data_IF_824865235062
#
_entry.id   IF_824865235062
#
_cell.length_a   1.000
_cell.length_b   1.000
_cell.length_c   1.000
_cell.angle_alpha   90.00
_cell.angle_beta   90.00
_cell.angle_gamma   90.00
#
_symmetry.space_group_name_H-M   'P 1'
#
loop_
_entity.id
_entity.type
_entity.pdbx_description
1 polymer ?
#
# COMPACT_ATOMS: atom_id res chain seq x y z
N UNK A 1 -19.96 16.69 10.56
CA UNK A 1 -19.67 15.15 11.05
C UNK A 1 -19.25 14.33 9.91
N UNK A 2 -18.31 13.61 9.66
CA UNK A 2 -17.59 12.87 8.71
C UNK A 2 -18.51 12.10 8.67
N UNK A 3 -19.20 11.54 7.31
CA UNK A 3 -19.63 10.06 7.10
C UNK A 3 -18.72 8.85 7.68
N UNK A 4 -19.29 8.00 8.74
CA UNK A 4 -18.76 7.16 8.95
C UNK A 4 -18.84 6.25 7.57
N UNK A 5 -17.75 5.14 7.58
CA UNK A 5 -17.30 4.16 6.90
C UNK A 5 -17.49 3.23 7.39
N UNK A 6 -19.18 2.73 7.25
CA UNK A 6 -20.21 1.41 7.42
C UNK A 6 -19.65 0.34 6.80
N UNK A 7 -19.28 0.53 5.75
CA UNK A 7 -18.80 -0.56 4.86
C UNK A 7 -17.88 -1.28 5.06
N UNK A 8 -17.10 -0.62 6.11
CA UNK A 8 -15.78 -1.40 6.99
C UNK A 8 -16.10 -1.73 7.84
N UNK A 9 -17.01 -1.52 8.11
CA UNK A 9 -17.46 -2.55 9.77
C UNK A 9 -17.78 -4.14 9.66
N UNK A 10 -18.18 -4.56 8.09
CA UNK A 10 -17.95 -5.67 7.98
C UNK A 10 -16.79 -6.49 7.71
N UNK A 11 -15.65 -5.91 7.44
CA UNK A 11 -14.28 -6.61 7.88
C UNK A 11 -13.90 -6.72 9.15
N UNK A 12 -13.97 -6.17 10.34
CA UNK A 12 -13.95 -6.03 11.28
C UNK A 12 -13.67 -7.59 12.07
N UNK A 13 -12.41 -8.29 12.31
CA UNK A 13 -12.33 -9.64 12.72
C UNK A 13 -12.91 -10.44 11.82
N UNK A 14 -12.83 -10.69 10.58
CA UNK A 14 -13.22 -11.65 9.64
C UNK A 14 -11.78 -12.89 9.41
N UNK A 15 -11.27 -12.56 9.94
CA UNK A 15 -10.17 -13.40 9.62
C UNK A 15 -9.08 -13.62 11.47
N UNK A 16 -10.03 -13.94 12.17
CA UNK A 16 -9.39 -14.26 13.48
C UNK A 16 -8.51 -14.87 13.42
N UNK A 17 -7.35 -15.16 14.21
CA UNK A 17 -6.09 -15.91 14.36
C UNK A 17 -5.37 -16.65 12.17
N UNK A 18 -6.07 -15.83 11.47
CA UNK A 18 -5.33 -15.98 10.33
C UNK A 18 -3.87 -15.73 10.39
N UNK A 19 -2.86 -16.01 9.21
CA UNK A 19 -2.19 -15.11 8.48
C UNK A 19 -2.30 -14.53 6.88
N UNK A 20 -1.54 -13.43 6.66
CA UNK A 20 -1.51 -12.92 6.10
C UNK A 20 -0.29 -12.66 5.40
N UNK A 21 -0.13 -12.53 3.89
CA UNK A 21 1.44 -11.74 3.27
C UNK A 21 0.69 -10.53 2.75
N UNK A 22 1.52 -9.49 3.21
CA UNK A 22 1.20 -8.17 2.22
C UNK A 22 2.58 -7.69 1.49
N UNK A 23 2.58 -7.72 -0.06
CA UNK A 23 3.17 -7.93 -1.01
C UNK A 23 3.33 -6.23 -1.29
N UNK A 24 4.15 -5.69 -0.76
CA UNK A 24 4.79 -4.39 -1.51
C UNK A 24 5.13 -4.75 -3.17
N UNK A 25 6.40 -3.76 -3.53
CA UNK A 25 5.91 -3.65 -4.90
C UNK A 25 8.18 -3.99 -5.52
N UNK A 26 8.63 -4.04 -4.25
CA UNK A 26 10.36 -4.06 -4.35
C UNK A 26 10.83 -5.16 -5.54
N UNK A 27 12.12 -4.93 -5.88
CA UNK A 27 12.29 -5.62 -6.70
C UNK A 27 13.25 -7.40 -6.49
N UNK A 28 13.02 -6.75 -4.84
CA UNK A 28 13.43 -8.26 -3.89
C UNK A 28 12.72 -9.50 -4.51
N UNK A 29 11.31 -9.32 -4.51
CA UNK A 29 10.26 -10.09 -5.44
C UNK A 29 10.67 -10.86 -6.70
N UNK A 30 11.63 -10.57 -7.38
CA UNK A 30 11.97 -11.10 -8.40
C UNK A 30 13.02 -12.32 -8.02
N UNK A 31 13.47 -12.26 -6.59
CA UNK A 31 14.21 -13.58 -6.42
C UNK A 31 13.28 -14.57 -5.48
N UNK A 32 12.04 -14.60 -5.61
CA UNK A 32 11.18 -15.78 -4.59
C UNK A 32 10.29 -16.29 -5.58
N UNK A 33 10.00 -17.49 -4.79
CA UNK A 33 9.09 -18.18 -5.34
C UNK A 33 7.62 -18.01 -4.90
N UNK A 34 6.76 -17.03 -5.87
CA UNK A 34 5.52 -16.74 -5.03
C UNK A 34 4.56 -17.21 -5.83
N UNK A 35 4.79 -18.67 -5.64
CA UNK A 35 3.70 -20.32 -5.84
C UNK A 35 3.78 -20.19 -4.98
N UNK A 36 3.72 -20.23 -3.66
CA UNK A 36 3.53 -20.42 -2.24
C UNK A 36 2.46 -19.34 -2.13
N UNK A 37 2.40 -18.76 -2.40
CA UNK A 37 1.32 -17.64 -1.72
C UNK A 37 -0.14 -18.10 -3.12
N UNK A 38 -0.26 -19.17 -3.81
CA UNK A 38 -1.31 -19.90 -4.16
C UNK A 38 -2.19 -20.43 -3.27
N UNK A 39 -3.61 -20.28 -2.75
CA UNK A 39 -4.27 -20.39 -1.55
C UNK A 39 -4.21 -19.36 -0.17
N UNK A 40 -3.59 -18.10 -0.29
CA UNK A 40 -3.04 -17.64 0.87
C UNK A 40 -3.42 -16.52 0.89
N UNK A 41 -4.24 -15.78 2.11
CA UNK A 41 -4.53 -14.20 1.55
C UNK A 41 -3.29 -13.12 1.71
N UNK A 42 -3.43 -12.40 0.11
CA UNK A 42 -2.60 -11.70 -0.06
C UNK A 42 -2.87 -10.41 -0.16
N UNK A 43 -2.68 -9.39 0.46
CA UNK A 43 -2.72 -8.24 0.04
C UNK A 43 -1.98 -7.47 -1.33
N UNK A 44 -2.23 -6.74 -2.14
CA UNK A 44 -1.34 -5.86 -2.97
C UNK A 44 -2.03 -4.30 -3.02
N UNK A 45 -0.53 -4.04 -3.23
CA UNK A 45 -1.09 -2.22 -4.01
C UNK A 45 -0.36 -1.67 -5.11
N UNK A 46 -1.03 -0.56 -5.33
CA UNK A 46 -0.91 0.72 -6.43
C UNK A 46 -0.26 -0.42 -8.07
N UNK A 47 0.80 -0.71 -8.46
CA UNK A 47 0.29 -1.43 -9.42
C UNK A 47 1.23 -2.87 -9.33
N UNK A 48 0.93 -3.13 -8.32
CA UNK A 48 0.89 -4.73 -8.16
C UNK A 48 0.64 -5.99 -8.47
N UNK A 49 -0.39 -5.25 -9.51
CA UNK A 49 -1.25 -5.94 -10.16
C UNK A 49 -0.52 -7.09 -11.77
N UNK A 50 0.66 -6.44 -11.63
CA UNK A 50 1.17 -6.47 -13.01
C UNK A 50 2.19 -8.10 -12.53
N UNK A 51 2.22 -8.61 -11.26
CA UNK A 51 2.52 -10.00 -11.24
C UNK A 51 1.50 -10.42 -11.99
N UNK A 52 -0.18 -10.42 -11.97
CA UNK A 52 -0.97 -11.44 -12.44
C UNK A 52 -0.13 -12.40 -14.30
N UNK A 53 0.30 -11.21 -14.74
CA UNK A 53 1.35 -11.54 -15.80
C UNK A 53 2.38 -13.15 -15.25
N UNK A 54 2.23 -13.42 -14.90
CA UNK A 54 3.42 -14.69 -14.05
C UNK A 54 2.70 -15.78 -12.78
N UNK A 55 1.36 -15.28 -12.48
CA UNK A 55 1.19 -15.98 -11.45
C UNK A 55 -0.38 -15.76 -11.71
N UNK A 56 -1.15 -16.98 -11.66
CA UNK A 56 -2.31 -17.24 -11.68
C UNK A 56 -3.51 -16.68 -10.27
N UNK A 57 -2.81 -16.52 -9.04
CA UNK A 57 -2.95 -16.08 -7.78
C UNK A 57 -3.86 -14.62 -8.16
N UNK A 58 -4.74 -14.34 -7.49
CA UNK A 58 -4.74 -13.17 -6.96
C UNK A 58 -4.71 -12.46 -5.76
N UNK A 59 -4.83 -11.21 -5.43
CA UNK A 59 -4.67 -10.67 -4.64
C UNK A 59 -5.97 -10.69 -3.54
N UNK A 60 -6.18 -10.70 -2.47
CA UNK A 60 -7.53 -11.17 -1.96
C UNK A 60 -8.50 -9.44 -1.66
N UNK A 61 -7.27 -8.43 -1.17
CA UNK A 61 -7.04 -7.38 -0.53
C UNK A 61 -6.03 -6.37 -1.59
N UNK A 62 -6.64 -5.34 -2.51
CA UNK A 62 -6.05 -4.46 -2.96
C UNK A 62 -6.09 -3.19 -2.50
N UNK A 63 -5.07 -2.28 -2.68
CA UNK A 63 -4.97 -1.14 -1.85
C UNK A 63 -4.10 0.08 -3.21
N UNK A 64 -4.69 1.04 -3.45
CA UNK A 64 -4.03 2.20 -3.53
C UNK A 64 -4.05 3.36 -2.62
N UNK A 65 -3.70 4.36 -2.11
CA UNK A 65 -3.89 5.43 -0.98
C UNK A 65 -3.14 6.79 -1.46
N UNK A 66 -1.82 6.40 -2.41
CA UNK A 66 -1.10 7.54 -2.74
C UNK A 66 -1.82 8.27 -4.52
N UNK A 67 -2.35 9.93 -3.68
CA UNK A 67 -2.79 10.97 -4.42
C UNK A 67 -2.75 10.50 -5.88
N UNK A 68 -1.31 11.04 -6.48
CA UNK A 68 -0.64 10.81 -7.89
C UNK A 68 -0.89 9.04 -8.34
N UNK A 69 -0.69 7.59 -7.86
CA UNK A 69 -0.99 6.83 -8.08
C UNK A 69 -2.32 6.18 -8.47
N UNK A 70 -3.20 6.69 -7.57
CA UNK A 70 -4.48 6.64 -7.59
C UNK A 70 -5.22 6.96 -9.04
N UNK A 71 -5.09 8.39 -9.30
CA UNK A 71 -5.34 9.03 -10.84
C UNK A 71 -4.45 8.60 -11.75
N UNK A 72 -3.06 8.27 -12.32
CA UNK A 72 -2.44 7.76 -12.65
C UNK A 72 -2.90 6.28 -13.19
N UNK A 73 -3.34 5.51 -12.15
CA UNK A 73 -3.59 3.90 -12.60
C UNK A 73 -5.52 3.90 -12.40
N UNK A 74 -6.10 4.28 -11.87
CA UNK A 74 -7.51 4.79 -12.56
C UNK A 74 -8.54 3.61 -13.09
N UNK A 75 -8.20 3.88 -14.25
CA UNK A 75 -8.39 3.07 -15.18
C UNK A 75 -8.33 1.49 -15.20
N UNK A 76 -7.13 1.06 -14.46
CA UNK A 76 -6.28 0.09 -14.27
C UNK A 76 -6.71 -0.16 -12.96
N UNK A 77 -7.29 0.26 -11.98
CA UNK A 77 -7.34 -0.42 -10.96
C UNK A 77 -8.94 -0.49 -11.01
N UNK A 78 -9.93 0.10 -11.90
CA UNK A 78 -11.08 -0.20 -11.77
C UNK A 78 -11.17 -1.51 -12.98
N UNK A 79 -10.49 -1.65 -14.09
CA UNK A 79 -10.42 -2.93 -14.97
C UNK A 79 -10.39 -3.98 -13.79
N UNK A 80 -8.76 -3.85 -13.01
CA UNK A 80 -8.56 -4.62 -11.82
C UNK A 80 -9.90 -5.30 -11.23
N UNK A 81 -10.90 -3.90 -10.47
CA UNK A 81 -12.06 -5.02 -9.81
C UNK A 81 -13.09 -5.51 -10.46
N UNK A 82 -13.22 -4.74 -11.81
CA UNK A 82 -13.92 -5.83 -12.88
C UNK A 82 -13.68 -6.96 -13.15
N UNK A 83 -12.65 -7.88 -13.45
CA UNK A 83 -11.67 -8.54 -13.86
C UNK A 83 -11.60 -9.72 -13.04
N UNK A 84 -11.62 -8.98 -11.64
CA UNK A 84 -11.69 -10.03 -10.27
C UNK A 84 -12.91 -9.57 -9.64
N UNK A 85 -13.80 -10.06 -9.38
CA UNK A 85 -15.08 -10.26 -8.41
C UNK A 85 -14.51 -10.43 -7.19
N UNK A 86 -13.72 -11.39 -7.26
CA UNK A 86 -13.44 -11.67 -5.45
C UNK A 86 -12.55 -11.01 -5.08
N UNK A 87 -11.54 -9.78 -5.69
CA UNK A 87 -10.57 -9.20 -5.01
C UNK A 87 -11.32 -8.10 -4.40
N UNK A 88 -11.73 -7.72 -3.07
CA UNK A 88 -11.73 -6.37 -2.60
C UNK A 88 -10.57 -5.02 -3.22
N UNK A 89 -11.18 -4.44 -3.71
CA UNK A 89 -10.41 -2.95 -3.75
C UNK A 89 -10.49 -1.99 -2.90
N UNK A 90 -9.33 -1.34 -1.98
CA UNK A 90 -10.13 -0.52 -1.00
C UNK A 90 -9.32 0.87 -1.52
N UNK A 91 -9.79 1.94 -1.75
CA UNK A 91 -9.41 3.32 -1.92
C UNK A 91 -9.81 4.17 -1.19
N UNK A 92 -8.88 5.49 -0.98
CA UNK A 92 -9.33 6.62 -0.50
C UNK A 92 -10.59 6.98 -0.84
N UNK A 93 -11.72 7.90 -0.02
CA UNK A 93 -12.56 8.64 -0.64
C UNK A 93 -12.78 9.48 -1.63
N UNK A 94 -11.48 10.63 -0.95
CA UNK A 94 -10.75 11.88 -0.97
C UNK A 94 -9.40 11.90 -1.23
N UNK A 95 -8.79 12.47 -1.87
CA UNK A 95 -7.46 13.01 -1.39
C UNK A 95 -6.45 14.41 -1.73
N UNK A 96 -6.11 14.81 -1.25
CA UNK A 96 -5.13 16.10 -1.52
C UNK A 96 -4.06 15.66 -2.52
N UNK A 97 -4.12 16.36 -4.05
CA UNK A 97 -3.02 16.29 -4.89
C UNK A 97 -2.51 17.45 -4.89
N UNK A 98 -1.28 17.55 -4.69
CA UNK A 98 -0.29 18.79 -5.19
C UNK A 98 0.16 18.66 -5.97
N UNK A 99 -0.05 20.23 -6.46
CA UNK A 99 0.07 20.85 -7.97
C UNK A 99 1.46 21.43 -7.93
N UNK A 100 1.96 21.52 -9.35
CA UNK A 100 3.50 21.98 -9.65
C UNK A 100 3.68 23.51 -8.99
N UNK A 101 2.33 24.47 -8.42
CA UNK A 101 2.96 25.44 -7.80
C UNK A 101 2.82 25.76 -6.64
N UNK A 102 2.94 24.03 -5.49
CA UNK A 102 2.69 23.94 -4.35
C UNK A 102 1.43 24.33 -3.85
N UNK A 103 0.32 24.25 -4.28
CA UNK A 103 -1.06 24.62 -3.99
C UNK A 103 -1.53 22.86 -3.68
N UNK A 104 -2.25 22.96 -3.20
CA UNK A 104 -3.06 21.36 -2.87
C UNK A 104 -4.67 21.80 -2.95
N UNK A 105 -5.42 20.60 -3.88
CA UNK A 105 -6.75 20.41 -3.81
C UNK A 105 -6.82 19.35 -3.40
N UNK A 106 -8.50 19.00 -2.26
CA UNK A 106 -8.95 17.75 -2.33
C UNK A 106 -9.94 17.76 -3.61
N UNK A 107 -9.28 16.05 -3.79
CA UNK A 107 -10.16 15.71 -5.44
C UNK A 107 -10.72 14.47 -4.79
N UNK A 108 -11.80 13.94 -5.14
CA UNK A 108 -13.16 13.17 -4.96
C UNK A 108 -12.42 11.66 -5.74
N UNK A 109 -11.65 11.14 -5.47
CA UNK A 109 -12.01 9.83 -5.80
C UNK A 109 -13.16 8.41 -6.26
N UNK A 110 -13.41 8.60 -5.12
CA UNK A 110 -14.95 8.41 -5.72
C UNK A 110 -15.61 8.59 -6.56
N UNK A 111 -15.84 10.18 -6.92
CA UNK A 111 -16.88 10.34 -8.16
C UNK A 111 -15.70 10.15 -9.51
N UNK A 112 -14.71 9.67 -9.56
CA UNK A 112 -13.93 9.85 -10.72
C UNK A 112 -14.07 8.32 -10.91
N UNK A 113 -14.57 7.31 -10.52
CA UNK A 113 -15.15 6.44 -10.46
C UNK A 113 -16.43 5.89 -11.30
N UNK A 114 -16.36 5.56 -12.66
CA UNK A 114 -17.33 5.38 -13.74
C UNK A 114 -18.43 4.35 -13.29
N UNK A 115 -18.42 3.67 -12.54
CA UNK A 115 -19.38 2.81 -12.21
C UNK A 115 -19.23 2.44 -10.67
N UNK A 116 -19.92 2.35 -9.66
CA UNK A 116 -20.40 1.65 -7.97
C UNK A 116 -20.41 0.04 -8.75
N UNK A 117 -18.87 -0.66 -8.37
CA UNK A 117 -18.94 -2.26 -7.70
C UNK A 117 -18.99 -2.49 -6.40
N UNK A 118 -19.38 -3.01 -6.28
CA UNK A 118 -19.14 -3.92 -4.92
C UNK A 118 -18.62 -4.55 -4.31
N UNK A 119 -17.42 -4.68 -5.07
CA UNK A 119 -16.07 -5.36 -4.44
C UNK A 119 -15.28 -4.22 -4.30
N UNK A 120 -15.81 -2.40 -4.45
CA UNK A 120 -14.72 -1.25 -4.31
C UNK A 120 -15.04 -1.08 -3.15
N UNK A 121 -14.76 -0.56 -2.16
CA UNK A 121 -14.67 0.14 -0.40
C UNK A 121 -14.08 1.32 -0.50
N UNK A 122 -14.65 2.31 -0.06
CA UNK A 122 -14.04 3.59 -0.16
C UNK A 122 -14.10 4.15 1.12
N UNK A 123 -12.89 4.74 1.73
CA UNK A 123 -12.55 5.10 3.16
C UNK A 123 -12.08 6.45 3.77
N UNK A 124 -12.24 7.04 4.30
CA UNK A 124 -11.55 8.50 5.05
C UNK A 124 -10.31 8.07 5.34
N UNK A 125 -9.10 9.10 5.04
CA UNK A 125 -7.90 9.10 5.24
C UNK A 125 -7.77 10.54 6.49
N UNK A 126 -7.12 10.29 7.69
CA UNK A 126 -6.67 11.78 8.36
C UNK A 126 -5.29 11.46 8.97
N UNK A 127 -4.71 12.71 9.38
CA UNK A 127 -3.44 12.62 9.89
C UNK A 127 -3.58 11.92 10.78
N UNK A 128 -1.82 11.54 10.94
CA UNK A 128 -1.30 11.00 11.98
C UNK A 128 -1.67 11.99 13.33
N UNK A 129 -2.23 11.63 14.50
CA UNK A 129 -2.25 12.65 15.43
C UNK A 129 -4.08 13.35 15.90
N UNK A 130 -4.39 12.71 14.20
CA UNK A 130 -5.82 13.01 14.51
C UNK A 130 -6.76 12.38 14.78
N UNK A 131 -7.96 12.98 16.11
CA UNK A 131 -8.76 12.22 17.05
C UNK A 131 -9.59 10.78 16.64
N UNK A 132 -9.55 11.18 14.62
CA UNK A 132 -10.41 9.73 14.68
C UNK A 132 -9.39 8.12 14.57
N UNK A 133 -8.62 8.57 13.96
CA UNK A 133 -6.88 7.43 13.62
C UNK A 133 -6.31 7.38 15.05
N UNK A 134 -5.64 8.75 15.81
CA UNK A 134 -5.00 8.29 16.82
C UNK A 134 -3.60 8.47 16.57
N UNK A 135 -2.76 7.93 16.98
CA UNK A 135 -1.23 7.94 17.44
C UNK A 135 -0.16 6.83 15.59
N UNK A 136 -1.37 6.69 14.68
CA UNK A 136 -0.86 5.89 13.71
C UNK A 136 -1.32 4.26 13.12
N UNK A 137 -1.91 3.88 14.24
CA UNK A 137 -2.21 3.00 14.01
C UNK A 137 -3.83 2.75 14.66
N UNK A 138 -5.11 3.33 13.58
CA UNK A 138 -6.30 3.10 14.02
C UNK A 138 -6.77 1.60 14.48
N UNK A 139 -7.44 1.84 15.59
CA UNK A 139 -7.86 0.14 15.87
C UNK A 139 -9.72 0.32 15.46
N UNK A 140 -10.26 1.33 14.67
CA UNK A 140 -11.39 1.11 14.26
C UNK A 140 -11.67 1.91 13.48
N UNK A 141 -10.99 1.08 12.01
CA UNK A 141 -11.56 1.81 10.91
C UNK A 141 -12.34 2.12 10.17
N UNK A 142 -13.74 2.35 10.86
CA UNK A 142 -15.20 2.57 10.67
C UNK A 142 -14.74 4.90 10.92
N UNK A 143 -13.97 4.57 11.93
CA UNK A 143 -14.14 6.55 11.96
C UNK A 143 -12.94 6.82 10.85
N UNK A 144 -11.81 5.79 9.98
CA UNK A 144 -10.80 6.57 9.61
C UNK A 144 -9.60 5.80 9.53
N UNK A 145 -8.96 6.11 8.24
CA UNK A 145 -7.55 5.29 8.02
C UNK A 145 -6.61 5.99 8.28
N UNK A 146 -5.33 5.93 8.96
CA UNK A 146 -4.35 6.97 9.58
C UNK A 146 -3.82 7.00 7.60
N UNK A 147 -3.76 8.32 7.47
CA UNK A 147 -3.26 8.98 5.97
C UNK A 147 -1.70 8.59 6.44
N UNK A 148 -0.69 7.65 5.69
CA UNK A 148 0.14 7.14 5.33
C UNK A 148 1.43 7.63 5.00
N UNK A 149 2.82 6.93 4.88
CA UNK A 149 3.54 7.31 4.58
C UNK A 149 4.09 6.07 3.25
N UNK A 150 3.41 5.15 3.35
CA UNK A 150 3.94 4.08 2.73
C UNK A 150 2.36 3.32 2.79
N UNK A 151 2.00 2.82 1.45
CA UNK A 151 0.64 2.03 1.20
C UNK A 151 0.82 0.88 1.93
N UNK A 152 2.15 0.11 2.41
CA UNK A 152 2.36 -1.16 2.94
C UNK A 152 1.78 -0.86 4.76
N UNK A 153 2.11 0.42 5.00
CA UNK A 153 1.92 0.87 6.47
C UNK A 153 0.18 0.74 6.72
N UNK A 154 -0.74 1.21 5.43
CA UNK A 154 -2.32 1.20 5.26
C UNK A 154 -2.60 -0.38 5.12
N UNK A 155 -2.00 -1.15 4.57
CA UNK A 155 -1.98 -2.88 4.66
C UNK A 155 -2.21 -3.00 5.77
N UNK A 156 -1.06 -3.07 6.85
CA UNK A 156 -1.40 -3.28 8.17
C UNK A 156 -2.06 -3.47 9.05
N UNK A 157 -2.50 -1.87 8.97
CA UNK A 157 -3.63 -1.68 9.59
C UNK A 157 -5.26 -1.87 9.37
N UNK A 158 -5.26 -2.15 8.20
CA UNK A 158 -6.25 -3.08 7.70
C UNK A 158 -6.02 -4.50 7.89
N UNK A 159 -4.67 -5.34 8.19
CA UNK A 159 -4.56 -6.76 8.68
C UNK A 159 -5.21 -6.78 10.12
N UNK A 160 -4.83 -6.15 10.78
CA UNK A 160 -5.33 -5.60 12.20
C UNK A 160 -6.38 -5.54 12.95
N UNK A 161 -6.96 -4.67 12.18
CA UNK A 161 -8.36 -4.56 12.28
C UNK A 161 -9.15 -5.98 11.84
N UNK A 162 -8.55 -6.43 10.57
CA UNK A 162 -9.16 -7.77 9.83
C UNK A 162 -8.78 -8.86 11.04
N UNK A 163 -8.00 -9.15 11.58
CA UNK A 163 -8.12 -9.71 13.22
C UNK A 163 -7.10 -10.59 13.03
N UNK A 164 -6.56 -10.09 11.80
CA UNK A 164 -4.97 -11.57 11.33
C UNK A 164 -3.97 -11.46 12.79
N UNK A 165 -3.25 -12.63 13.13
CA UNK A 165 -2.71 -12.88 13.99
C UNK A 165 -1.02 -12.88 13.44
N UNK A 166 -0.96 -13.15 12.38
CA UNK A 166 0.47 -13.15 11.84
C UNK A 166 0.12 -12.41 10.33
N UNK A 167 1.11 -11.60 10.16
CA UNK A 167 1.11 -10.43 8.80
C UNK A 167 3.13 -10.73 9.02
N UNK A 168 2.87 -11.22 7.37
CA UNK A 168 4.09 -11.11 6.76
C UNK A 168 4.50 -10.59 5.46
N UNK A 169 5.59 -9.71 5.79
CA UNK A 169 6.01 -8.60 4.70
C UNK A 169 6.36 -9.28 3.80
N UNK A 170 6.48 -9.14 2.09
CA UNK A 170 7.30 -9.38 0.77
C UNK A 170 7.55 -8.65 -0.01
N UNK A 171 8.89 -7.78 -0.45
CA UNK A 171 8.93 -6.53 -1.40
C UNK A 171 9.19 -5.70 -0.98
N UNK A 172 8.99 -5.61 0.92
CA UNK A 172 9.25 -4.28 1.20
C UNK A 172 10.87 -3.89 1.58
N UNK A 173 11.44 -3.27 0.52
CA UNK A 173 12.36 -3.72 0.04
C UNK A 173 13.23 -2.30 1.29
N UNK A 174 12.18 -1.26 1.02
CA UNK A 174 13.32 -0.22 1.67
C UNK A 174 14.65 0.70 0.97
N UNK A 175 14.77 0.13 0.00
CA UNK A 175 16.36 0.98 -0.82
C UNK A 175 16.26 1.48 -1.89
N UNK A 176 15.54 2.05 -2.35
CA UNK A 176 14.87 3.00 -3.18
C UNK A 176 16.37 3.99 -3.55
N UNK A 177 16.60 3.55 -5.07
CA UNK A 177 17.65 3.65 -5.54
C UNK A 177 17.15 5.01 -6.60
N UNK A 178 17.49 6.01 -6.78
CA UNK A 178 17.60 7.34 -7.47
C UNK A 178 18.54 7.37 -9.02
N UNK A 179 18.33 6.59 -9.82
CA UNK A 179 19.00 6.78 -10.55
C UNK A 179 19.23 8.07 -11.74
N UNK A 180 19.98 8.13 -12.05
CA UNK A 180 20.42 9.37 -13.39
C UNK A 180 19.46 9.87 -14.23
N UNK A 181 19.28 8.77 -14.86
CA UNK A 181 17.65 8.70 -15.32
C UNK A 181 16.41 9.24 -15.26
N UNK A 182 16.50 9.60 -13.87
CA UNK A 182 15.24 10.32 -13.16
C UNK A 182 15.43 12.19 -13.21
N UNK A 183 14.26 12.33 -14.29
CA UNK A 183 14.14 13.82 -14.26
C UNK A 183 13.71 14.92 -12.88
N UNK A 184 14.10 15.27 -12.26
CA UNK A 184 13.26 16.11 -11.21
C UNK A 184 11.95 17.18 -11.71
N UNK A 185 10.77 17.45 -11.65
CA UNK A 185 10.05 18.10 -11.93
C UNK A 185 9.50 18.97 -10.68
N UNK A 186 9.65 20.09 -11.44
CA UNK A 186 9.05 21.25 -10.33
C UNK A 186 10.47 21.87 -9.51
N UNK A 187 9.90 22.74 -8.57
CA UNK A 187 11.27 23.24 -7.42
C UNK A 187 11.33 22.28 -6.81
N UNK A 188 12.24 22.28 -5.72
CA UNK A 188 12.14 21.80 -4.16
C UNK A 188 11.01 22.54 -3.35
N UNK A 189 10.24 21.77 -3.00
CA UNK A 189 9.05 22.31 -2.13
C UNK A 189 9.96 22.79 -0.68
N UNK A 190 9.26 23.29 0.57
CA UNK A 190 9.58 23.16 1.55
C UNK A 190 10.08 21.55 2.55
N UNK A 191 10.99 21.73 3.23
CA UNK A 191 11.13 20.57 3.67
C UNK A 191 10.03 19.33 4.06
N UNK A 192 9.65 18.12 3.78
CA UNK A 192 8.52 17.60 3.38
C UNK A 192 7.63 17.58 2.51
N UNK A 193 7.66 18.28 1.26
CA UNK A 193 7.34 18.14 -0.07
C UNK A 193 7.98 17.30 -0.80
N UNK A 194 7.12 16.19 -1.12
CA UNK A 194 7.48 15.45 -1.79
C UNK A 194 7.91 15.44 -3.15
N UNK A 195 9.11 15.84 -3.66
CA UNK A 195 9.39 16.52 -5.00
C UNK A 195 8.94 15.36 -5.99
N UNK A 196 8.43 15.68 -6.75
CA UNK A 196 7.93 14.93 -8.34
C UNK A 196 9.34 14.66 -9.14
N UNK A 197 9.07 13.56 -9.61
CA UNK A 197 10.05 12.66 -10.49
C UNK A 197 9.39 12.59 -11.33
N UNK A 198 9.94 12.19 -13.11
CA UNK A 198 9.47 12.07 -13.95
C UNK A 198 10.64 10.81 -14.05
N UNK A 199 10.03 9.53 -15.05
CA UNK A 199 11.04 8.47 -15.10
C UNK A 199 11.77 8.87 -16.62
N UNK A 200 13.00 8.23 -17.22
CA UNK A 200 13.11 8.30 -18.38
C UNK A 200 13.52 6.56 -19.17
N UNK A 201 13.83 6.21 -18.33
CA UNK A 201 13.52 4.59 -18.74
C UNK A 201 13.33 3.38 -17.63
N UNK A 202 12.97 2.14 -17.80
CA UNK A 202 12.95 1.17 -16.94
C UNK A 202 12.82 1.44 -15.51
N UNK A 203 11.89 1.30 -14.36
CA UNK A 203 11.95 1.53 -13.04
C UNK A 203 13.11 0.27 -12.55
N UNK A 204 13.81 0.46 -11.78
CA UNK A 204 15.32 -0.50 -10.90
C UNK A 204 14.51 -0.72 -9.57
N UNK A 205 13.50 0.02 -9.13
CA UNK A 205 12.99 0.00 -7.49
C UNK A 205 11.85 -1.15 -7.26
N UNK A 206 11.37 -1.37 -8.41
CA UNK A 206 10.33 -2.00 -8.34
C UNK A 206 10.36 -3.66 -9.03
N UNK A 207 9.66 -4.51 -9.00
CA UNK A 207 9.78 -5.84 -9.69
C UNK A 207 9.69 -6.00 -10.96
N UNK A 208 8.58 -5.32 -11.39
CA UNK A 208 8.41 -4.85 -12.72
C UNK A 208 8.97 -3.81 -13.26
N UNK A 209 9.43 -3.76 -14.58
CA UNK A 209 10.74 -2.65 -15.06
C UNK A 209 9.40 -1.82 -15.54
N UNK A 210 8.24 -1.83 -15.93
CA UNK A 210 7.10 -1.03 -16.85
C UNK A 210 6.33 -0.09 -15.09
N UNK A 211 6.31 -0.25 -14.39
CA UNK A 211 5.42 0.12 -12.81
C UNK A 211 6.12 1.77 -12.65
N UNK A 212 6.99 2.43 -12.60
CA UNK A 212 7.18 3.69 -13.56
C UNK A 212 8.02 3.51 -14.55
N UNK A 213 7.43 2.98 -15.69
CA UNK A 213 8.25 3.41 -16.78
C UNK A 213 8.60 4.64 -17.04
N UNK A 214 9.02 4.90 -18.96
CA UNK A 214 9.35 5.57 -19.28
C UNK A 214 8.18 6.81 -19.15
N UNK A 215 8.09 8.17 -19.16
CA UNK A 215 6.71 8.91 -19.18
C UNK A 215 6.24 8.88 -17.62
N UNK A 216 6.45 7.98 -16.74
CA UNK A 216 5.41 7.65 -16.01
C UNK A 216 6.10 8.87 -14.64
N UNK A 217 5.23 9.63 -13.73
CA UNK A 217 5.21 10.54 -12.47
C UNK A 217 5.13 9.97 -11.20
N UNK A 218 6.09 10.15 -10.51
CA UNK A 218 6.38 9.74 -8.89
C UNK A 218 7.05 10.45 -8.30
N UNK A 219 6.52 10.62 -6.79
CA UNK A 219 7.03 11.11 -5.61
C UNK A 219 8.05 10.37 -5.24
N UNK A 220 8.78 11.31 -4.73
CA UNK A 220 10.38 10.97 -4.55
C UNK A 220 10.27 10.28 -3.15
N UNK A 221 10.28 8.76 -2.48
CA UNK A 221 10.17 8.14 -1.37
C UNK A 221 10.91 9.02 -0.05
N UNK A 222 9.94 9.03 1.29
CA UNK A 222 10.73 9.87 2.12
C UNK A 222 10.76 8.42 3.04
N UNK A 223 12.09 7.68 2.78
CA UNK A 223 12.85 6.32 3.57
C UNK A 223 12.47 6.85 4.64
N UNK A 224 12.78 7.74 5.62
CA UNK A 224 12.97 7.55 6.81
C UNK A 224 11.61 8.16 7.63
N UNK A 225 10.54 8.68 6.90
CA UNK A 225 9.68 8.68 7.40
C UNK A 225 8.93 7.30 7.73
N UNK A 226 9.04 6.58 5.95
CA UNK A 226 8.34 5.31 5.97
C UNK A 226 8.64 4.42 7.02
N UNK A 227 10.22 4.81 7.54
CA UNK A 227 10.52 3.65 8.33
C UNK A 227 10.26 4.00 9.72
N UNK A 228 10.25 5.49 9.86
CA UNK A 228 9.77 6.11 11.43
C UNK A 228 8.21 5.62 11.73
N UNK A 229 7.33 5.40 10.30
CA UNK A 229 5.85 4.69 10.99
C UNK A 229 5.57 3.28 10.95
N UNK A 230 6.65 2.80 10.16
CA UNK A 230 6.34 1.37 10.58
C UNK A 230 7.35 0.75 12.22
N UNK A 231 8.18 1.87 12.56
CA UNK A 231 8.63 1.63 14.11
C UNK A 231 7.33 1.58 14.93
N UNK A 232 6.44 3.03 14.47
CA UNK A 232 5.77 3.74 15.29
C UNK A 232 3.95 2.03 15.78
N UNK A 233 4.30 1.64 14.71
CA UNK A 233 3.06 0.86 13.90
C UNK A 233 3.47 -0.38 14.82
N UNK A 234 4.98 -0.91 14.96
CA UNK A 234 5.28 -2.06 15.67
C UNK A 234 4.90 -1.58 17.07
N UNK A 235 5.41 -0.51 17.53
CA UNK A 235 5.01 -0.05 19.13
C UNK A 235 3.68 -0.06 19.18
N UNK A 236 2.60 0.27 18.33
CA UNK A 236 0.92 0.21 18.70
C UNK A 236 0.29 -1.41 18.16
N UNK A 237 1.30 -2.38 18.02
CA UNK A 237 0.53 -3.70 17.27
C UNK A 237 -0.10 -4.67 19.12
N UNK A 238 -1.36 -5.19 18.34
CA UNK A 238 -1.47 -5.52 20.25
C UNK A 238 -0.88 -6.87 20.18
N UNK A 239 -0.77 -7.08 21.02
CA UNK A 239 0.37 -8.25 22.12
C UNK A 239 0.10 -9.62 21.17
N UNK A 240 -1.20 -9.75 20.59
CA UNK A 240 -1.24 -11.23 19.75
C UNK A 240 -1.18 -11.03 18.35
N UNK A 241 -0.55 -10.24 17.82
CA UNK A 241 -0.29 -9.97 16.41
C UNK A 241 0.75 -9.41 16.28
N UNK A 242 1.91 -10.40 15.49
CA UNK A 242 3.15 -10.65 14.89
C UNK A 242 3.39 -9.96 13.16
N UNK A 243 3.95 -8.92 13.28
CA UNK A 243 4.75 -8.29 12.11
C UNK A 243 5.77 -9.22 11.76
N UNK A 244 6.19 -9.80 10.36
CA UNK A 244 7.35 -10.34 10.20
C UNK A 244 7.86 -9.60 8.83
N UNK A 245 9.17 -9.46 8.50
CA UNK A 245 9.89 -9.09 7.29
C UNK A 245 10.40 -10.77 6.78
N UNK A 246 9.60 -10.73 5.68
CA UNK A 246 10.07 -12.53 5.03
C UNK A 246 10.40 -11.77 4.00
N UNK A 247 10.97 -10.67 3.25
CA UNK A 247 11.60 -10.18 2.19
C UNK A 247 13.21 -10.04 1.79
N UNK A 248 13.53 -10.68 0.85
CA UNK A 248 14.94 -11.05 0.60
C UNK A 248 15.32 -9.98 0.56
N UNK A 249 16.93 -9.67 0.74
CA UNK A 249 17.68 -7.96 1.27
C UNK A 249 16.99 -7.17 1.69
N UNK A 250 15.91 -7.13 2.16
CA UNK A 250 14.98 -6.02 2.48
C UNK A 250 15.86 -4.92 3.76
N UNK A 251 15.91 -4.18 3.36
CA UNK A 251 17.06 -3.01 4.71
C UNK A 251 15.73 -2.61 5.90
N UNK A 252 14.12 -2.80 5.48
CA UNK A 252 13.04 -2.57 6.79
C UNK A 252 13.56 -3.43 8.04
N UNK A 253 14.08 -2.90 8.94
CA UNK A 253 14.85 -3.53 9.52
C UNK A 253 13.55 -3.51 11.07
N UNK A 254 12.42 -2.48 10.93
CA UNK A 254 11.14 -2.28 12.19
C UNK A 254 10.75 -3.67 12.77
N UNK A 255 10.59 -4.54 11.97
CA UNK A 255 10.29 -5.60 12.29
C UNK A 255 11.30 -7.04 11.98
N UNK A 256 10.70 -7.94 12.90
CA UNK A 256 12.32 -9.48 12.74
C UNK A 256 12.10 -10.20 11.62
N UNK A 257 13.13 -10.57 11.21
CA UNK A 257 12.97 -10.95 10.01
C UNK A 257 12.42 -12.40 9.84
N UNK A 258 11.72 -12.84 8.70
CA UNK A 258 11.59 -14.78 8.90
C UNK A 258 12.11 -14.96 6.97
N UNK A 259 12.86 -16.38 7.26
CA UNK A 259 12.29 -17.31 5.83
C UNK A 259 11.26 -17.32 5.51
N UNK A 260 11.34 -16.97 3.75
CA UNK A 260 10.05 -17.03 3.70
C UNK A 260 9.52 -18.09 3.23
N UNK A 261 10.11 -19.61 2.51
CA UNK A 261 10.05 -20.40 2.22
C UNK A 261 9.48 -20.97 3.30
N UNK A 262 10.20 -21.32 4.70
CA UNK A 262 9.81 -21.87 5.81
C UNK A 262 8.64 -21.32 6.51
N UNK A 263 7.67 -20.22 6.19
CA UNK A 263 6.87 -20.08 6.54
C UNK A 263 5.49 -21.20 6.22
N UNK A 264 5.86 -21.87 5.25
CA UNK A 264 5.05 -23.22 4.58
C UNK A 264 5.71 -24.40 4.49
N UNK A 265 6.77 -24.52 5.32
CA UNK A 265 6.96 -25.70 5.90
C UNK A 265 6.23 -26.18 7.21
N UNK A 266 5.69 -27.43 7.08
CA UNK A 266 4.83 -27.85 8.07
C UNK A 266 5.74 -28.90 9.11
#
# INVERSE_FOLDING_TARGET
MGSLNLDLGKFRDIHKAARAFIMANGPSLNKMDLSYLDGEIVFGANAGFLIYKHYAWKHKYFFCVDARVVFDRLDDLFQLALDNPDTVLFLPRSVNVLHEDGLSTVRSVEEEIPKKLQNIVFFNMYPIGDPRVGAGLCKNLIRGVTEPFTVTATMIEFAVYMGFSEVYLIGADTNYQIDSSVKQSGSMGPEGVKSLLISTNDDPNHFDASYFGPGRKWHAPNTNRMIAHYERIKMLLPPQVRVCNAGIDSKLNAYERCNFESIFEK
#
